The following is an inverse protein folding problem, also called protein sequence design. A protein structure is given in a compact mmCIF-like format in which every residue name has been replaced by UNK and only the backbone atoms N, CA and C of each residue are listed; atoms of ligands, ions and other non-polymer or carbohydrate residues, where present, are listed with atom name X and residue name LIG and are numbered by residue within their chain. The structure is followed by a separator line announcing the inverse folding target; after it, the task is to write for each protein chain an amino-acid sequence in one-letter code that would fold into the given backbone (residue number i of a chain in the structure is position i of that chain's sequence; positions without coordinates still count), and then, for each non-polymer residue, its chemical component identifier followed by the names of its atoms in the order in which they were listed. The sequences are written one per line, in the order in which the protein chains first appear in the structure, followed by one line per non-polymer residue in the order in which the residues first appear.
data_IF_301611511021
#
_entry.id   IF_301611511021
#
_cell.length_a   1.000
_cell.length_b   1.000
_cell.length_c   1.000
_cell.angle_alpha   90.00
_cell.angle_beta   90.00
_cell.angle_gamma   90.00
#
_symmetry.space_group_name_H-M   'P 1'
#
loop_
_entity.id
_entity.type
_entity.pdbx_description
1 polymer ?
#
# COMPACT_ATOMS: atom_id res chain seq x y z
N UNK A 1 22.75 -19.78 -11.00
CA UNK A 1 23.42 -20.68 -9.98
C UNK A 1 22.55 -21.16 -8.97
N UNK A 2 23.01 -22.16 -8.73
CA UNK A 2 22.13 -23.34 -7.60
C UNK A 2 21.96 -22.43 -6.22
N UNK A 3 22.03 -21.38 -5.90
CA UNK A 3 21.86 -20.43 -4.84
C UNK A 3 21.16 -19.61 -4.60
N UNK A 4 20.19 -18.59 -3.38
CA UNK A 4 19.78 -18.02 -3.03
C UNK A 4 19.95 -16.96 -3.77
N UNK A 5 21.09 -16.24 -3.11
CA UNK A 5 21.78 -14.89 -3.92
C UNK A 5 23.29 -14.95 -4.47
N UNK A 6 23.78 -13.98 -4.91
CA UNK A 6 24.98 -14.02 -5.63
C UNK A 6 25.52 -12.94 -4.61
N UNK A 7 26.76 -12.59 -3.96
CA UNK A 7 27.15 -11.95 -2.90
C UNK A 7 28.16 -10.73 -3.35
N UNK A 8 28.71 -11.66 -4.21
CA UNK A 8 30.13 -11.02 -5.08
C UNK A 8 30.59 -11.74 -5.89
N UNK A 9 31.02 -10.68 -6.81
CA UNK A 9 31.76 -11.38 -8.14
C UNK A 9 33.30 -10.88 -8.66
N UNK A 10 34.13 -11.20 -8.82
CA UNK A 10 35.17 -10.88 -9.63
C UNK A 10 35.80 -11.01 -10.72
N UNK A 11 36.25 -10.53 -11.30
CA UNK A 11 37.36 -10.96 -12.90
C UNK A 11 38.85 -11.47 -12.29
N UNK A 12 38.99 -12.79 -13.07
CA UNK A 12 40.76 -13.23 -13.02
C UNK A 12 41.32 -12.48 -14.16
N UNK A 13 42.96 -12.09 -14.41
CA UNK A 13 43.45 -11.59 -15.42
C UNK A 13 43.37 -12.50 -16.40
N UNK A 14 43.07 -14.17 -16.40
CA UNK A 14 42.94 -14.69 -17.70
C UNK A 14 41.41 -14.37 -18.57
N UNK A 15 40.64 -13.83 -17.79
CA UNK A 15 39.13 -13.28 -18.69
C UNK A 15 38.04 -14.16 -17.77
N UNK A 16 38.31 -15.33 -17.05
CA UNK A 16 37.48 -15.76 -16.56
C UNK A 16 36.74 -15.11 -15.47
N UNK A 17 35.31 -15.43 -14.62
CA UNK A 17 34.54 -14.99 -13.77
C UNK A 17 34.15 -15.69 -12.67
N UNK A 18 34.56 -15.14 -11.78
CA UNK A 18 34.14 -15.78 -10.09
C UNK A 18 33.64 -15.45 -9.32
N UNK A 19 32.41 -16.19 -9.01
CA UNK A 19 30.98 -15.92 -7.86
C UNK A 19 31.21 -16.44 -6.87
N UNK A 20 30.84 -15.83 -5.74
CA UNK A 20 30.58 -15.82 -4.36
C UNK A 20 29.13 -16.01 -4.04
N UNK A 21 28.87 -17.30 -3.67
CA UNK A 21 27.34 -17.47 -3.37
C UNK A 21 26.81 -17.67 -2.14
N UNK A 22 25.74 -17.44 -1.57
CA UNK A 22 25.52 -18.04 -0.81
C UNK A 22 25.04 -19.44 -0.05
N UNK A 23 25.22 -20.27 -1.04
CA UNK A 23 25.44 -21.44 -0.67
C UNK A 23 27.11 -21.69 0.30
N UNK A 24 27.55 -20.61 0.46
CA UNK A 24 28.91 -20.77 0.41
C UNK A 24 30.23 -21.28 -0.59
N UNK A 25 29.66 -21.61 -1.51
CA UNK A 25 30.17 -21.99 -2.83
C UNK A 25 31.08 -21.18 -3.70
N UNK A 26 32.32 -21.14 -3.91
CA UNK A 26 33.05 -20.43 -5.03
C UNK A 26 32.97 -20.70 -6.28
N UNK A 27 32.16 -20.07 -7.78
CA UNK A 27 32.21 -21.24 -8.98
C UNK A 27 32.78 -19.83 -9.91
N UNK A 28 33.78 -20.58 -10.48
CA UNK A 28 34.66 -20.29 -11.75
C UNK A 28 34.11 -20.14 -13.19
N UNK A 29 33.57 -19.46 -14.29
CA UNK A 29 32.98 -19.54 -15.47
C UNK A 29 34.23 -19.34 -16.17
N UNK A 30 34.60 -20.14 -17.38
CA UNK A 30 35.37 -20.01 -18.46
C UNK A 30 34.61 -20.11 -19.75
N UNK A 31 35.40 -19.09 -20.69
CA UNK A 31 34.85 -19.09 -21.98
C UNK A 31 35.81 -20.05 -22.82
N UNK A 32 37.02 -20.73 -22.27
CA UNK A 32 38.24 -21.37 -22.79
C UNK A 32 37.86 -22.99 -21.88
N UNK A 33 37.55 -23.72 -23.28
CA UNK A 33 37.22 -25.07 -22.91
C UNK A 33 37.89 -26.40 -22.08
N UNK A 34 39.42 -25.60 -22.37
CA UNK A 34 40.54 -26.35 -21.70
C UNK A 34 40.37 -26.14 -20.07
N UNK A 35 39.72 -24.94 -19.34
CA UNK A 35 39.65 -24.75 -18.61
C UNK A 35 38.35 -25.50 -17.76
N UNK A 36 37.31 -26.03 -18.34
CA UNK A 36 36.30 -26.45 -18.06
C UNK A 36 36.60 -27.90 -17.03
N UNK A 37 35.43 -27.29 -16.16
CA UNK A 37 35.55 -28.80 -14.81
C UNK A 37 35.09 -29.87 -15.55
N UNK A 38 35.35 -30.87 -15.85
CA UNK A 38 34.89 -32.29 -16.10
C UNK A 38 33.62 -32.48 -16.52
N UNK A 39 32.91 -33.16 -17.20
CA UNK A 39 31.83 -33.13 -17.54
C UNK A 39 30.79 -33.66 -16.44
N UNK A 40 31.39 -34.47 -15.43
CA UNK A 40 30.50 -35.12 -14.31
C UNK A 40 30.18 -33.72 -13.34
N UNK A 41 31.12 -32.93 -13.13
CA UNK A 41 30.70 -31.68 -12.37
C UNK A 41 30.04 -30.28 -13.19
N UNK A 42 29.92 -30.69 -14.43
CA UNK A 42 29.23 -29.64 -15.31
C UNK A 42 27.67 -29.86 -15.31
N UNK A 43 27.76 -31.27 -15.36
CA UNK A 43 26.13 -32.12 -15.60
C UNK A 43 25.69 -32.21 -13.79
N UNK A 44 26.09 -32.14 -12.79
CA UNK A 44 25.94 -31.88 -11.20
C UNK A 44 25.68 -30.51 -10.76
N UNK A 45 26.34 -29.45 -11.78
CA UNK A 45 26.17 -28.35 -11.43
C UNK A 45 24.45 -27.99 -12.51
N UNK A 46 24.73 -27.82 -13.52
CA UNK A 46 23.17 -28.26 -14.07
C UNK A 46 22.16 -28.86 -13.46
N UNK A 47 22.54 -30.29 -13.09
CA UNK A 47 21.52 -30.40 -12.66
C UNK A 47 21.11 -30.01 -10.97
N UNK A 48 22.00 -29.19 -10.60
CA UNK A 48 21.68 -28.32 -9.17
C UNK A 48 21.13 -27.08 -9.39
N UNK A 49 21.18 -26.79 -11.15
CA UNK A 49 20.47 -25.88 -11.12
C UNK A 49 19.10 -25.89 -11.26
N UNK A 50 18.96 -26.64 -12.05
CA UNK A 50 17.44 -27.24 -12.48
C UNK A 50 16.65 -27.87 -11.51
N UNK A 51 17.47 -28.57 -10.17
CA UNK A 51 16.85 -28.73 -9.18
C UNK A 51 16.43 -28.04 -7.89
N UNK A 52 17.33 -26.69 -8.48
CA UNK A 52 16.65 -25.24 -7.74
C UNK A 52 15.41 -24.88 -7.84
N UNK A 53 14.45 -25.43 -7.45
CA UNK A 53 13.09 -25.23 -7.35
C UNK A 53 12.90 -23.55 -6.93
N UNK A 54 12.33 -23.19 -8.53
CA UNK A 54 11.39 -21.69 -8.58
C UNK A 54 10.38 -22.14 -6.86
N UNK A 55 10.99 -20.78 -5.72
CA UNK A 55 9.77 -21.07 -4.85
C UNK A 55 8.50 -20.49 -5.52
N UNK A 56 7.07 -20.94 -5.25
CA UNK A 56 6.32 -20.22 -5.96
C UNK A 56 5.66 -18.91 -5.29
N UNK A 57 6.75 -18.00 -4.84
CA UNK A 57 6.97 -16.66 -4.12
C UNK A 57 7.67 -15.85 -4.64
N UNK A 58 7.69 -16.25 -6.10
CA UNK A 58 8.69 -15.82 -6.90
C UNK A 58 7.83 -14.87 -7.89
N UNK A 59 6.55 -14.38 -7.07
CA UNK A 59 5.76 -13.46 -7.77
C UNK A 59 6.00 -11.94 -8.36
N UNK A 60 7.20 -11.61 -8.88
CA UNK A 60 7.86 -10.43 -9.10
C UNK A 60 7.49 -10.22 -10.67
N UNK A 61 7.67 -11.66 -11.26
CA UNK A 61 7.48 -12.00 -13.12
C UNK A 61 6.40 -12.26 -13.01
N UNK A 62 5.44 -12.93 -12.36
CA UNK A 62 4.06 -13.30 -12.64
C UNK A 62 3.31 -13.10 -11.74
N UNK A 63 2.45 -11.79 -11.84
CA UNK A 63 1.49 -11.57 -10.89
C UNK A 63 0.16 -12.35 -10.71
N UNK A 64 -0.36 -12.70 -9.40
CA UNK A 64 -0.71 -13.75 -9.36
C UNK A 64 -1.93 -14.72 -10.01
N UNK A 65 -0.84 -15.60 -10.47
CA UNK A 65 -1.63 -16.24 -11.30
C UNK A 65 -2.49 -17.60 -10.31
N UNK A 66 -4.16 -18.28 -10.63
CA UNK A 66 -4.52 -18.42 -9.80
C UNK A 66 -3.77 -19.94 -10.24
N UNK A 67 -3.62 -20.97 -9.31
CA UNK A 67 -3.03 -22.50 -9.43
C UNK A 67 -4.43 -23.04 -10.29
N UNK A 68 -5.41 -22.95 -10.27
CA UNK A 68 -6.56 -23.78 -10.61
C UNK A 68 -7.00 -23.12 -12.54
N UNK A 69 -6.04 -22.30 -12.59
CA UNK A 69 -6.53 -22.32 -14.57
C UNK A 69 -4.92 -22.35 -15.32
N UNK A 70 -3.94 -23.19 -14.92
CA UNK A 70 -2.48 -23.34 -15.43
C UNK A 70 -2.94 -24.28 -16.56
N UNK A 71 -2.25 -23.55 -17.69
CA UNK A 71 -2.47 -24.24 -19.43
C UNK A 71 -1.95 -25.81 -18.66
N UNK A 72 -2.17 -26.99 -19.55
CA UNK A 72 -1.39 -28.36 -19.58
C UNK A 72 -0.38 -28.65 -20.46
N UNK A 73 -0.02 -29.60 -20.96
CA UNK A 73 1.54 -29.88 -21.78
C UNK A 73 1.01 -29.04 -22.79
N UNK A 74 0.07 -29.37 -23.41
CA UNK A 74 -0.13 -28.51 -24.93
C UNK A 74 0.45 -27.04 -25.12
N UNK A 75 -0.01 -26.35 -23.96
CA UNK A 75 0.93 -25.20 -24.26
C UNK A 75 2.05 -24.99 -24.53
N UNK A 76 3.13 -25.93 -24.43
CA UNK A 76 4.25 -25.78 -25.26
C UNK A 76 5.05 -26.15 -26.80
N UNK A 77 3.61 -26.89 -27.35
CA UNK A 77 3.50 -27.23 -28.88
C UNK A 77 3.21 -25.56 -29.27
N UNK A 78 2.60 -24.58 -28.61
CA UNK A 78 2.91 -23.04 -29.37
C UNK A 78 4.20 -22.38 -28.69
N UNK A 79 4.65 -21.98 -29.76
CA UNK A 79 5.79 -21.12 -29.86
C UNK A 79 6.08 -20.04 -29.37
N UNK A 80 6.75 -19.56 -28.59
CA UNK A 80 6.93 -18.73 -27.74
C UNK A 80 7.02 -17.14 -28.52
N UNK A 81 6.68 -16.24 -27.76
CA UNK A 81 6.25 -14.40 -28.33
C UNK A 81 7.59 -14.06 -28.41
N UNK A 82 8.37 -14.43 -27.72
CA UNK A 82 9.57 -13.85 -26.88
C UNK A 82 10.83 -14.50 -25.88
N UNK A 83 11.66 -14.23 -26.62
CA UNK A 83 12.98 -14.86 -25.87
C UNK A 83 12.90 -14.41 -24.81
N UNK A 84 13.35 -15.43 -23.69
CA UNK A 84 13.32 -15.32 -22.52
C UNK A 84 11.66 -15.68 -21.70
N UNK A 85 10.23 -15.80 -22.72
CA UNK A 85 9.01 -15.57 -22.03
C UNK A 85 9.02 -17.35 -21.14
N UNK A 86 8.55 -17.02 -20.09
CA UNK A 86 8.31 -18.27 -19.04
C UNK A 86 6.80 -18.74 -19.09
N UNK A 87 6.85 -20.16 -18.89
CA UNK A 87 5.39 -20.20 -18.93
C UNK A 87 5.38 -21.53 -17.71
N UNK A 88 4.00 -21.45 -17.19
CA UNK A 88 3.91 -22.72 -16.02
C UNK A 88 2.77 -23.62 -16.60
N UNK A 89 3.40 -24.73 -16.75
CA UNK A 89 2.29 -26.11 -17.13
C UNK A 89 2.35 -26.76 -16.56
N UNK A 90 0.93 -27.14 -15.80
CA UNK A 90 0.66 -28.38 -15.14
C UNK A 90 0.60 -30.02 -16.12
N UNK A 91 1.68 -30.59 -15.63
CA UNK A 91 2.12 -31.96 -16.16
C UNK A 91 1.08 -33.14 -15.95
N UNK A 92 0.46 -34.10 -16.57
CA UNK A 92 -0.23 -35.19 -16.35
C UNK A 92 -0.37 -35.63 -14.92
N UNK A 93 1.41 -36.05 -14.64
CA UNK A 93 1.32 -36.38 -12.88
C UNK A 93 1.04 -35.52 -12.34
N UNK A 94 0.29 -33.82 -12.29
CA UNK A 94 0.13 -33.28 -11.02
C UNK A 94 1.06 -32.31 -10.79
N UNK A 95 1.93 -32.28 -10.99
CA UNK A 95 3.60 -31.50 -10.87
C UNK A 95 3.07 -30.15 -11.83
N UNK A 96 3.49 -28.90 -11.27
CA UNK A 96 4.01 -27.96 -12.09
C UNK A 96 5.39 -27.47 -12.42
N UNK A 97 5.27 -27.22 -13.83
CA UNK A 97 6.84 -27.41 -14.27
C UNK A 97 6.71 -26.14 -15.23
N UNK A 98 7.83 -25.13 -14.90
CA UNK A 98 8.50 -23.76 -15.53
C UNK A 98 9.30 -24.03 -16.83
N UNK A 99 8.69 -23.68 -17.90
CA UNK A 99 9.64 -23.63 -18.67
C UNK A 99 9.79 -22.53 -19.61
N UNK A 100 10.94 -22.17 -20.22
CA UNK A 100 11.41 -20.84 -21.32
C UNK A 100 11.45 -20.59 -22.48
N UNK A 101 11.48 -19.96 -23.53
CA UNK A 101 11.31 -19.92 -24.80
C UNK A 101 12.73 -19.59 -25.10
N UNK A 102 13.40 -20.23 -25.51
CA UNK A 102 14.43 -19.85 -26.29
C UNK A 102 14.40 -19.68 -27.95
N UNK A 103 14.45 -18.48 -28.24
CA UNK A 103 14.03 -17.80 -29.88
C UNK A 103 15.42 -18.79 -30.63
N UNK A 104 16.66 -18.36 -29.62
CA UNK A 104 17.88 -18.95 -30.62
C UNK A 104 17.84 -20.43 -31.34
N UNK A 105 16.71 -21.48 -30.00
CA UNK A 105 16.59 -22.71 -30.43
C UNK A 105 15.44 -23.25 -30.73
N UNK A 106 14.50 -21.97 -31.02
CA UNK A 106 13.15 -22.17 -31.52
C UNK A 106 12.07 -23.54 -30.29
N UNK A 107 12.37 -23.45 -29.49
CA UNK A 107 12.10 -24.73 -28.35
C UNK A 107 11.51 -23.66 -27.12
N UNK A 108 10.72 -24.18 -26.26
CA UNK A 108 10.47 -24.08 -24.88
C UNK A 108 11.66 -24.83 -23.80
N UNK A 109 12.73 -24.73 -23.19
CA UNK A 109 13.57 -24.82 -21.99
C UNK A 109 13.11 -25.41 -20.93
N UNK A 110 13.01 -26.66 -20.31
CA UNK A 110 12.77 -26.63 -18.78
C UNK A 110 13.50 -25.84 -18.07
N UNK A 111 13.40 -25.30 -17.21
CA UNK A 111 13.79 -24.18 -16.16
C UNK A 111 13.78 -24.66 -15.18
N UNK A 112 12.68 -25.49 -14.62
CA UNK A 112 12.87 -26.23 -13.71
C UNK A 112 11.18 -27.02 -12.98
N UNK A 113 11.52 -27.74 -12.08
CA UNK A 113 9.97 -28.04 -11.09
C UNK A 113 9.60 -27.06 -10.26
N UNK A 114 8.17 -26.59 -10.73
CA UNK A 114 7.67 -25.62 -9.25
C UNK A 114 7.26 -26.77 -8.09
N UNK A 115 7.82 -27.07 -7.49
CA UNK A 115 7.63 -27.92 -6.38
C UNK A 115 6.80 -26.82 -5.69
N UNK A 116 5.23 -27.71 -5.18
CA UNK A 116 4.88 -27.15 -3.77
C UNK A 116 5.81 -26.42 -2.69
N UNK A 117 5.74 -25.80 -2.24
CA UNK A 117 6.05 -25.76 -0.45
C UNK A 117 4.40 -26.25 -0.31
N UNK A 118 4.76 -27.29 0.31
CA UNK A 118 4.06 -27.83 1.58
C UNK A 118 2.85 -28.15 1.01
N UNK A 119 2.02 -29.46 1.26
CA UNK A 119 0.79 -29.85 1.49
C UNK A 119 0.07 -29.81 2.30
N UNK A 120 -0.79 -29.41 2.90
CA UNK A 120 -1.85 -28.99 3.42
C UNK A 120 -2.37 -29.75 5.34
N UNK A 121 -1.05 -30.26 5.17
CA UNK A 121 -1.26 -30.80 6.57
C UNK A 121 -0.24 -31.49 7.60
N UNK A 122 0.89 -30.18 7.44
CA UNK A 122 1.41 -30.75 8.27
C UNK A 122 1.60 -30.06 10.03
N UNK A 123 1.32 -30.75 11.02
CA UNK A 123 0.95 -30.06 11.84
C UNK A 123 2.21 -29.39 12.40
N UNK A 124 2.16 -28.05 12.82
CA UNK A 124 3.39 -27.06 12.98
C UNK A 124 3.70 -27.67 14.27
N UNK A 125 4.81 -27.52 14.31
CA UNK A 125 5.52 -27.53 16.01
C UNK A 125 5.68 -25.87 16.32
N UNK A 126 5.04 -25.90 17.89
CA UNK A 126 5.52 -24.40 17.69
C UNK A 126 5.73 -24.49 19.32
N UNK A 127 6.68 -24.16 20.36
CA UNK A 127 6.83 -24.25 21.64
C UNK A 127 6.69 -25.75 22.35
N UNK A 128 7.10 -26.67 21.85
CA UNK A 128 7.31 -28.12 22.05
C UNK A 128 5.73 -29.22 21.70
N UNK A 129 5.11 -28.34 21.24
CA UNK A 129 3.57 -29.05 20.79
C UNK A 129 3.11 -28.60 19.46
N UNK A 130 2.72 -30.09 18.86
CA UNK A 130 1.86 -30.43 17.52
C UNK A 130 0.98 -29.41 17.21
N UNK A 131 0.62 -28.64 16.61
CA UNK A 131 -0.52 -28.23 16.08
C UNK A 131 -1.16 -28.14 14.78
N UNK A 132 -2.43 -28.25 14.29
CA UNK A 132 -3.06 -28.25 12.73
C UNK A 132 -2.73 -26.71 12.32
N UNK A 133 -2.63 -25.77 13.27
CA UNK A 133 -2.13 -24.63 12.34
C UNK A 133 -1.57 -23.94 13.00
N UNK A 134 -0.83 -22.95 12.50
CA UNK A 134 0.32 -21.52 12.99
C UNK A 134 -0.29 -20.98 12.95
N UNK A 135 -1.01 -19.65 12.89
CA UNK A 135 -1.66 -18.65 12.16
C UNK A 135 -0.39 -17.49 12.81
N UNK A 136 0.31 -16.87 12.02
CA UNK A 136 0.95 -15.18 12.44
C UNK A 136 0.12 -14.17 12.17
N UNK A 137 0.02 -13.79 13.40
CA UNK A 137 -1.43 -12.74 13.63
C UNK A 137 -0.93 -11.27 14.40
N UNK A 138 -0.90 -10.20 13.44
CA UNK A 138 -0.55 -8.96 13.26
C UNK A 138 -1.70 -8.21 14.17
N UNK A 139 -1.36 -8.15 15.96
CA UNK A 139 -2.42 -7.60 16.64
C UNK A 139 -1.62 -6.19 16.88
N UNK A 140 -0.64 -5.85 16.96
CA UNK A 140 0.53 -5.09 17.36
C UNK A 140 0.76 -4.18 16.01
N UNK A 141 0.47 -3.14 15.26
CA UNK A 141 1.21 -2.37 14.50
C UNK A 141 2.89 -2.77 14.93
N UNK A 142 3.76 -3.00 13.84
CA UNK A 142 5.32 -3.01 13.80
C UNK A 142 5.33 -3.81 14.90
N UNK A 143 5.30 -4.68 16.06
CA UNK A 143 5.64 -5.75 16.24
C UNK A 143 5.75 -7.38 16.07
N UNK A 144 6.36 -7.82 16.03
CA UNK A 144 6.50 -9.00 14.78
C UNK A 144 5.42 -9.88 15.02
N UNK A 145 4.79 -10.62 14.03
CA UNK A 145 3.91 -11.26 13.94
C UNK A 145 3.90 -12.12 14.87
N UNK A 146 3.17 -12.45 16.21
CA UNK A 146 3.02 -13.38 17.12
C UNK A 146 2.26 -14.74 16.24
N UNK A 147 2.40 -15.79 16.65
CA UNK A 147 2.07 -17.04 16.49
C UNK A 147 0.86 -17.41 17.39
N UNK A 148 -0.05 -18.33 16.38
CA UNK A 148 -1.02 -18.32 17.20
C UNK A 148 -1.48 -20.00 16.94
N UNK A 149 -0.65 -21.14 17.66
CA UNK A 149 -1.40 -22.60 17.28
C UNK A 149 -2.52 -22.64 17.54
N UNK A 150 -3.37 -23.48 16.59
CA UNK A 150 -4.74 -23.64 16.70
C UNK A 150 -4.99 -25.38 16.46
N UNK A 151 -5.69 -25.81 16.73
CA UNK A 151 -6.09 -27.08 16.26
C UNK A 151 -7.56 -27.15 15.79
N UNK A 152 -7.73 -27.57 14.80
CA UNK A 152 -9.01 -28.08 14.09
C UNK A 152 -9.92 -28.82 15.12
N UNK A 153 -9.80 -29.22 15.52
CA UNK A 153 -10.82 -29.62 17.00
C UNK A 153 -10.77 -28.87 18.37
N UNK A 154 -10.45 -28.08 18.30
CA UNK A 154 -10.24 -27.04 19.11
C UNK A 154 -11.56 -26.19 19.30
N UNK A 155 -11.82 -25.31 20.63
CA UNK A 155 -12.79 -23.88 20.69
C UNK A 155 -12.43 -22.50 19.86
N UNK A 156 -12.84 -21.91 18.80
CA UNK A 156 -11.68 -20.66 18.36
C UNK A 156 -11.60 -19.82 19.84
N UNK A 157 -12.37 -19.89 20.50
CA UNK A 157 -12.87 -18.87 21.71
C UNK A 157 -11.36 -19.23 23.10
N UNK A 158 -10.99 -20.44 23.26
CA UNK A 158 -10.20 -20.93 24.11
C UNK A 158 -9.16 -20.74 23.51
N UNK A 159 -8.70 -21.02 22.15
CA UNK A 159 -7.21 -21.02 21.35
C UNK A 159 -7.32 -19.27 21.44
N UNK A 160 -8.07 -18.21 21.11
CA UNK A 160 -7.83 -16.70 21.13
C UNK A 160 -8.03 -16.22 22.64
N UNK A 161 -8.43 -17.15 23.58
CA UNK A 161 -8.04 -16.45 25.01
C UNK A 161 -6.53 -16.79 25.78
N UNK A 162 -6.15 -18.03 24.89
CA UNK A 162 -4.90 -18.21 25.54
C UNK A 162 -3.83 -17.55 24.59
N UNK A 163 -4.10 -17.63 23.52
CA UNK A 163 -2.67 -16.97 22.65
C UNK A 163 -3.13 -15.13 23.69
N UNK A 164 -3.99 -14.83 23.46
CA UNK A 164 -3.81 -13.45 24.17
C UNK A 164 -3.36 -12.99 25.84
N UNK A 165 -3.72 -14.09 26.37
CA UNK A 165 -2.54 -14.59 27.73
C UNK A 165 -1.34 -14.49 27.58
N UNK A 166 -1.16 -15.48 26.64
CA UNK A 166 0.08 -15.73 26.22
C UNK A 166 1.57 -14.36 25.89
N UNK A 167 0.83 -13.51 25.29
CA UNK A 167 0.84 -12.75 24.25
C UNK A 167 1.26 -11.23 25.41
N UNK A 168 0.49 -11.46 26.87
CA UNK A 168 0.18 -10.46 27.38
C UNK A 168 -0.46 -9.17 26.66
N UNK A 169 -1.33 -9.32 25.82
CA UNK A 169 -2.61 -8.63 25.14
C UNK A 169 -4.05 -8.72 25.94
N UNK A 170 -4.83 -7.35 25.35
CA UNK A 170 -5.98 -6.88 26.13
C UNK A 170 -6.79 -7.86 25.71
N UNK A 171 -7.94 -8.32 26.92
CA UNK A 171 -8.90 -9.24 26.68
C UNK A 171 -10.14 -8.46 25.50
N UNK A 172 -9.57 -7.38 25.17
CA UNK A 172 -10.68 -6.99 23.84
C UNK A 172 -10.59 -7.40 22.95
N UNK A 173 -9.22 -8.09 22.59
CA UNK A 173 -8.89 -8.92 21.22
C UNK A 173 -9.56 -10.23 20.87
N UNK A 174 -10.02 -10.26 21.77
CA UNK A 174 -10.62 -12.00 21.55
C UNK A 174 -11.69 -12.02 20.48
N UNK A 175 -12.78 -11.02 20.03
CA UNK A 175 -13.24 -11.07 19.07
C UNK A 175 -13.19 -10.91 18.02
N UNK A 176 -12.00 -10.19 17.62
CA UNK A 176 -11.02 -9.96 16.58
C UNK A 176 -10.25 -11.41 16.03
N UNK A 177 -9.37 -12.01 17.34
CA UNK A 177 -8.41 -13.33 17.05
C UNK A 177 -9.61 -14.26 16.95
N UNK A 178 -10.62 -14.60 17.35
CA UNK A 178 -11.74 -15.64 16.82
C UNK A 178 -12.21 -15.15 15.47
N UNK A 179 -12.60 -14.45 15.05
CA UNK A 179 -13.22 -13.94 13.77
C UNK A 179 -11.76 -14.34 12.81
N UNK A 180 -10.68 -13.89 13.09
CA UNK A 180 -9.37 -14.52 12.17
C UNK A 180 -9.09 -15.71 12.31
N UNK A 181 -8.90 -16.40 13.59
CA UNK A 181 -9.72 -18.01 13.05
C UNK A 181 -10.29 -18.34 12.37
N UNK A 182 -11.46 -18.12 12.70
CA UNK A 182 -12.86 -18.95 11.54
C UNK A 182 -12.19 -18.14 9.92
N UNK A 183 -11.88 -17.01 9.52
CA UNK A 183 -11.71 -17.03 8.14
C UNK A 183 -10.55 -17.83 7.85
N UNK A 184 -9.41 -18.17 8.45
CA UNK A 184 -8.32 -18.55 7.92
C UNK A 184 -8.25 -19.87 7.87
N UNK A 185 -8.71 -20.79 9.31
CA UNK A 185 -9.24 -22.22 10.11
C UNK A 185 -9.73 -22.98 8.16
N UNK A 186 -10.71 -21.77 7.64
CA UNK A 186 -11.35 -22.36 6.25
C UNK A 186 -13.22 -23.22 6.88
N UNK A 187 -13.80 -22.25 7.38
CA UNK A 187 -14.92 -22.56 6.41
C UNK A 187 -15.55 -24.12 7.33
N UNK A 188 -14.92 -24.61 8.13
CA UNK A 188 -15.53 -25.94 8.98
C UNK A 188 -16.48 -24.77 10.01
N UNK A 189 -17.41 -24.82 9.37
CA UNK A 189 -18.51 -24.92 10.14
C UNK A 189 -18.66 -25.99 10.88
N UNK A 190 -17.91 -26.29 12.54
CA UNK A 190 -18.15 -27.55 13.32
C UNK A 190 -19.71 -27.40 13.28
N UNK A 191 -20.77 -27.88 12.48
CA UNK A 191 -22.25 -28.48 13.20
C UNK A 191 -22.56 -28.27 14.76
N UNK A 192 -22.44 -27.73 14.87
CA UNK A 192 -22.82 -27.59 17.03
C UNK A 192 -24.23 -29.16 16.67
N UNK A 193 -23.24 -30.17 17.33
CA UNK A 193 -24.13 -30.55 17.73
C UNK A 193 -24.44 -30.28 19.34
N UNK A 194 -26.14 -30.04 19.10
CA UNK A 194 -26.86 -29.20 19.74
C UNK A 194 -26.99 -29.99 21.11
N UNK A 195 -26.21 -29.76 22.32
CA UNK A 195 -26.59 -29.89 23.32
C UNK A 195 -27.10 -28.75 23.95
N UNK A 196 -29.11 -28.61 23.58
CA UNK A 196 -29.21 -27.52 24.22
C UNK A 196 -29.15 -27.67 25.79
N UNK A 197 -28.28 -26.00 25.75
CA UNK A 197 -28.18 -25.52 27.23
C UNK A 197 -29.61 -24.40 27.37
N UNK A 198 -30.62 -25.23 28.31
CA UNK A 198 -31.19 -24.67 28.80
C UNK A 198 -31.32 -24.15 29.85
N UNK A 199 -31.04 -22.53 29.49
CA UNK A 199 -30.94 -21.54 30.59
C UNK A 199 -31.98 -21.68 32.09
N UNK A 200 -31.87 -22.03 33.18
CA UNK A 200 -32.47 -22.57 34.21
C UNK A 200 -33.10 -20.98 34.76
N UNK A 201 -33.13 -20.29 34.04
CA UNK A 201 -34.21 -18.81 34.01
C UNK A 201 -35.01 -17.93 32.99
N UNK A 202 -35.05 -18.32 32.17
CA UNK A 202 -36.11 -18.28 30.74
C UNK A 202 -36.57 -19.59 30.61
N UNK A 203 -37.58 -20.17 30.36
CA UNK A 203 -38.08 -21.62 29.97
C UNK A 203 -38.56 -21.46 28.35
N UNK A 204 -37.84 -21.86 27.49
CA UNK A 204 -38.75 -22.35 26.68
C UNK A 204 -39.63 -21.82 25.54
N UNK A 205 -39.95 -20.32 25.48
CA UNK A 205 -40.90 -19.53 25.17
C UNK A 205 -40.43 -18.53 24.24
N UNK A 206 -40.57 -18.35 23.07
CA UNK A 206 -40.43 -17.56 22.42
C UNK A 206 -40.81 -17.34 20.92
N UNK A 207 -41.68 -16.58 20.68
CA UNK A 207 -42.77 -16.53 19.26
C UNK A 207 -41.30 -16.60 18.15
N UNK A 208 -41.28 -16.59 17.26
CA UNK A 208 -41.08 -16.53 15.95
C UNK A 208 -41.87 -15.95 14.58
N UNK A 209 -41.99 -14.98 14.04
CA UNK A 209 -42.85 -14.51 13.22
C UNK A 209 -41.86 -14.34 11.79
N UNK A 210 -42.16 -14.49 10.64
CA UNK A 210 -41.45 -15.25 9.49
C UNK A 210 -42.28 -13.68 8.49
N UNK A 211 -41.17 -13.22 8.15
CA UNK A 211 -41.58 -12.00 7.12
C UNK A 211 -41.43 -12.65 5.21
N UNK A 212 -42.44 -12.47 4.94
CA UNK A 212 -42.27 -13.23 3.23
C UNK A 212 -43.23 -11.70 2.76
N UNK A 213 -41.89 -11.15 1.41
CA UNK A 213 -42.29 -10.57 0.41
C UNK A 213 -42.86 -9.36 0.33
N UNK A 214 -42.21 -8.22 -0.04
CA UNK A 214 -42.60 -6.93 -0.87
C UNK A 214 -42.97 -7.30 -2.59
N UNK A 215 -43.66 -6.59 -3.60
CA UNK A 215 -44.61 -5.37 -3.40
C UNK A 215 -45.60 -5.26 -4.72
N UNK A 216 -46.89 -4.89 -4.02
CA UNK A 216 -47.21 -3.43 -4.80
C UNK A 216 -48.10 -2.31 -4.34
N UNK A 217 -48.68 -1.46 -4.37
CA UNK A 217 -49.34 -0.62 -3.99
C UNK A 217 -49.46 0.73 -4.94
N UNK A 218 -50.14 1.19 -5.35
CA UNK A 218 -50.78 2.66 -6.04
C UNK A 218 -51.32 3.83 -5.28
N UNK A 219 -51.05 4.96 -5.22
CA UNK A 219 -51.53 6.01 -4.55
C UNK A 219 -53.09 5.92 -3.59
N UNK A 220 -52.59 6.39 -2.79
CA UNK A 220 -53.83 7.92 -2.73
C UNK A 220 -53.41 8.63 -1.19
N UNK A 221 -53.30 9.63 -1.19
CA UNK A 221 -53.43 11.24 -0.97
C UNK A 221 -54.13 10.80 0.66
N UNK A 222 -53.94 10.34 1.99
CA UNK A 222 -54.53 10.89 3.38
C UNK A 222 -54.40 12.03 3.41
N UNK A 223 -56.02 12.64 3.61
CA UNK A 223 -56.15 14.19 4.31
C UNK A 223 -56.09 14.04 5.31
N UNK A 224 -55.82 14.71 6.36
CA UNK A 224 -55.89 14.88 7.88
C UNK A 224 -57.56 15.52 8.15
N UNK A 225 -58.68 14.94 9.02
CA UNK A 225 -59.88 15.76 8.91
C UNK A 225 -59.77 17.22 9.94
N UNK A 226 -58.65 16.89 10.98
CA UNK A 226 -58.91 17.79 11.98
C UNK A 226 -57.88 19.37 11.73
N UNK A 227 -57.44 19.82 10.91
CA UNK A 227 -57.06 21.42 10.76
C UNK A 227 -57.64 22.12 9.44
N UNK A 228 -59.07 22.24 9.01
CA UNK A 228 -59.42 22.68 8.18
C UNK A 228 -58.88 24.02 6.96
N UNK A 229 -58.85 23.59 6.10
CA UNK A 229 -58.99 24.91 4.92
C UNK A 229 -59.15 26.06 5.08
N UNK A 230 -58.54 27.30 6.06
CA UNK A 230 -58.48 28.75 6.31
C UNK A 230 -57.26 29.40 6.85
N UNK A 231 -56.20 29.36 6.51
CA UNK A 231 -55.33 30.42 7.52
C UNK A 231 -55.28 31.38 5.90
N UNK A 232 -55.43 33.23 5.82
CA UNK A 232 -55.37 33.95 5.49
C UNK A 232 -53.76 34.17 6.14
N UNK A 233 -53.05 34.54 4.78
CA UNK A 233 -51.25 35.23 4.62
C UNK A 233 -51.27 36.10 3.99
N UNK A 234 -50.89 37.63 4.32
CA UNK A 234 -51.13 38.69 3.68
C UNK A 234 -50.11 38.91 2.72
N UNK A 235 -50.13 39.06 1.47
CA UNK A 235 -49.49 39.40 0.21
C UNK A 235 -48.12 40.44 0.68
N UNK A 236 -47.33 40.30 0.87
CA UNK A 236 -45.66 41.16 0.71
C UNK A 236 -45.08 40.87 -0.44
N UNK A 237 -45.03 42.08 -0.72
CA UNK A 237 -43.87 41.71 -2.05
C UNK A 237 -42.77 42.67 -1.37
N UNK A 238 -41.73 41.99 -1.57
CA UNK A 238 -40.35 42.08 -1.28
C UNK A 238 -39.44 40.90 -2.15
N UNK A 239 -38.93 41.30 -2.98
CA UNK A 239 -37.88 40.74 -3.72
C UNK A 239 -36.85 40.01 -2.78
N UNK A 240 -36.74 39.00 -2.40
CA UNK A 240 -36.50 38.10 -1.89
C UNK A 240 -35.40 37.94 -2.94
N UNK A 241 -33.89 37.98 -2.98
CA UNK A 241 -32.63 37.72 -3.76
C UNK A 241 -32.42 36.22 -3.50
N UNK A 242 -32.57 35.49 -4.84
CA UNK A 242 -32.43 34.23 -5.09
C UNK A 242 -31.66 33.61 -4.29
N UNK A 243 -31.45 32.71 -2.95
CA UNK A 243 -30.28 32.15 -2.72
C UNK A 243 -30.15 31.33 -3.64
N UNK A 244 -28.24 31.44 -3.94
CA UNK A 244 -27.67 30.93 -4.38
C UNK A 244 -28.34 29.27 -4.78
N UNK A 245 -27.94 28.65 -6.10
CA UNK A 245 -28.86 27.17 -6.79
C UNK A 245 -27.72 26.42 -5.25
N UNK A 246 -28.68 25.30 -5.02
CA UNK A 246 -28.91 24.12 -3.89
C UNK A 246 -27.51 23.19 -4.85
N UNK A 247 -26.10 23.19 -3.92
CA UNK A 247 -25.28 22.57 -4.21
C UNK A 247 -26.08 21.12 -4.86
N UNK A 248 -25.67 20.48 -6.04
CA UNK A 248 -26.09 19.24 -6.32
C UNK A 248 -25.75 18.02 -5.18
N UNK A 249 -26.34 17.06 -4.89
CA UNK A 249 -25.89 16.32 -3.87
C UNK A 249 -24.77 15.47 -3.67
N UNK A 250 -23.90 15.43 -5.02
CA UNK A 250 -22.87 14.53 -4.80
C UNK A 250 -21.65 15.31 -5.43
N UNK A 251 -21.66 16.52 -5.03
CA UNK A 251 -20.58 17.72 -5.54
C UNK A 251 -19.02 17.18 -4.30
N UNK A 252 -18.09 16.50 -4.83
CA UNK A 252 -16.65 16.34 -4.42
C UNK A 252 -15.81 17.11 -3.63
N UNK A 253 -16.38 18.67 -4.98
CA UNK A 253 -15.15 19.78 -4.71
C UNK A 253 -16.04 21.04 -3.58
N UNK A 254 -15.13 21.46 -2.93
CA UNK A 254 -13.61 21.51 -2.54
C UNK A 254 -13.83 20.36 -1.69
N UNK A 255 -12.46 19.94 -1.28
CA UNK A 255 -12.46 18.95 -0.95
C UNK A 255 -11.42 19.58 0.58
N UNK A 256 -11.99 19.58 1.77
CA UNK A 256 -11.76 20.68 3.26
C UNK A 256 -10.67 19.59 4.10
N UNK A 257 -10.98 18.04 4.13
CA UNK A 257 -10.28 17.42 4.87
C UNK A 257 -8.79 17.14 4.65
N UNK A 258 -7.67 17.39 5.10
CA UNK A 258 -6.44 17.13 5.38
C UNK A 258 -6.31 15.30 5.10
N UNK A 259 -5.19 14.86 4.53
CA UNK A 259 -4.80 13.38 4.89
C UNK A 259 -3.43 13.17 5.35
N UNK A 260 -3.72 11.82 6.50
CA UNK A 260 -2.28 11.72 6.91
C UNK A 260 -1.97 10.63 7.01
N UNK A 261 -0.41 10.30 6.62
CA UNK A 261 0.38 9.38 6.93
C UNK A 261 -0.08 8.58 8.40
N UNK A 262 -0.51 7.85 8.49
CA UNK A 262 -0.48 6.56 9.52
C UNK A 262 0.37 6.08 9.99
N UNK A 263 0.85 5.54 9.19
CA UNK A 263 1.98 4.92 9.49
C UNK A 263 3.69 5.46 8.91
N UNK A 264 4.42 5.10 10.18
CA UNK A 264 5.90 5.98 9.71
C UNK A 264 6.94 4.91 10.55
N UNK A 265 7.76 4.29 9.59
CA UNK A 265 8.67 3.45 10.58
C UNK A 265 10.34 4.41 10.73
N UNK A 266 9.98 4.78 12.15
CA UNK A 266 10.25 6.29 12.77
C UNK A 266 11.59 6.25 13.11
N UNK A 267 12.30 4.36 13.60
CA UNK A 267 13.59 4.24 13.58
C UNK A 267 14.16 4.19 12.40
N UNK A 268 13.82 3.75 11.43
CA UNK A 268 14.30 2.92 10.14
C UNK A 268 15.13 4.62 9.10
N UNK A 269 14.23 5.83 9.85
CA UNK A 269 14.21 7.42 9.12
C UNK A 269 15.59 8.45 10.35
N UNK A 270 15.36 7.83 11.46
CA UNK A 270 16.53 8.16 12.33
C UNK A 270 17.79 7.53 12.19
N UNK A 271 17.78 6.26 11.78
CA UNK A 271 18.83 5.30 11.50
C UNK A 271 19.75 6.20 10.27
N UNK A 272 18.85 6.44 9.57
CA UNK A 272 19.42 6.70 8.12
C UNK A 272 19.58 8.29 8.14
N UNK A 273 18.87 9.32 8.41
CA UNK A 273 19.50 10.47 8.90
C UNK A 273 20.89 10.70 9.63
N UNK A 274 20.83 9.54 10.87
CA UNK A 274 21.86 9.80 11.36
C UNK A 274 23.55 9.41 10.18
N UNK A 275 23.26 8.33 9.59
CA UNK A 275 24.13 7.71 8.80
C UNK A 275 24.50 9.01 7.69
N UNK A 276 23.79 8.93 7.20
CA UNK A 276 23.79 10.69 6.00
C UNK A 276 24.68 11.73 6.72
N UNK A 277 24.35 12.23 8.12
CA UNK A 277 25.25 12.91 8.48
C UNK A 277 26.16 12.40 9.19
N UNK A 278 26.63 11.42 9.42
CA UNK A 278 27.67 10.59 9.75
C UNK A 278 28.52 10.19 8.67
N UNK A 279 28.26 10.55 7.06
CA UNK A 279 29.02 10.32 5.50
C UNK A 279 29.25 11.85 5.64
N UNK A 280 28.59 13.01 6.08
CA UNK A 280 28.84 14.26 5.88
C UNK A 280 29.53 14.89 6.63
N UNK A 281 30.11 14.78 7.74
CA UNK A 281 31.22 14.54 8.39
C UNK A 281 32.39 14.01 8.73
N UNK A 282 32.30 13.00 7.82
CA UNK A 282 33.64 12.10 7.75
C UNK A 282 34.16 12.51 6.50
N UNK A 283 33.49 13.59 5.36
CA UNK A 283 34.00 13.64 4.30
C UNK A 283 34.46 15.43 4.31
N UNK A 284 36.33 15.62 4.44
CA UNK A 284 36.81 16.92 4.54
C UNK A 284 35.65 18.41 3.66
N UNK A 285 35.39 17.50 1.99
CA UNK A 285 34.39 18.88 1.27
C UNK A 285 32.95 18.51 1.70
N UNK A 286 32.82 18.20 2.30
CA UNK A 286 31.21 17.84 2.92
C UNK A 286 30.92 18.04 4.61
N UNK A 287 32.46 18.04 5.43
CA UNK A 287 31.78 18.60 6.86
C UNK A 287 31.49 19.58 7.18
N UNK A 288 31.01 20.91 6.77
CA UNK A 288 30.80 22.45 6.90
C UNK A 288 29.06 21.71 7.14
N UNK A 289 28.43 20.61 6.12
CA UNK A 289 27.15 20.81 5.85
C UNK A 289 26.52 19.74 7.10
N UNK A 290 27.22 19.18 8.14
CA UNK A 290 27.08 18.37 8.43
C UNK A 290 26.34 18.97 9.68
N UNK A 291 25.29 18.54 10.89
CA UNK A 291 24.34 19.05 12.01
C UNK A 291 25.90 19.74 12.94
N UNK A 292 25.13 20.86 13.57
CA UNK A 292 25.61 21.30 14.62
C UNK A 292 25.10 20.69 15.72
N UNK A 293 26.04 20.16 16.67
CA UNK A 293 25.47 19.83 18.12
C UNK A 293 23.91 20.51 18.49
N UNK A 294 23.47 21.71 18.17
CA UNK A 294 22.19 22.37 18.60
C UNK A 294 21.09 21.28 17.72
N UNK A 295 21.61 21.28 16.06
CA UNK A 295 20.54 21.44 15.49
C UNK A 295 20.48 19.43 15.52
N UNK A 296 21.26 18.48 15.98
CA UNK A 296 22.08 17.72 16.32
C UNK A 296 20.47 17.13 17.30
N UNK A 297 20.44 18.07 18.28
CA UNK A 297 19.47 18.07 19.53
C UNK A 297 18.16 18.12 19.28
N UNK A 298 18.14 18.98 18.46
CA UNK A 298 16.54 19.29 17.81
C UNK A 298 15.74 18.07 17.04
N UNK A 299 16.59 17.43 15.88
CA UNK A 299 16.42 16.38 14.92
C UNK A 299 15.99 15.50 16.30
N UNK A 300 16.68 14.75 17.07
CA UNK A 300 16.47 13.92 17.79
C UNK A 300 15.33 14.24 18.65
N UNK A 301 14.72 15.04 19.26
CA UNK A 301 13.79 15.84 19.87
C UNK A 301 12.51 15.99 19.24
N UNK A 302 13.03 16.22 17.59
CA UNK A 302 11.47 15.77 16.49
C UNK A 302 11.42 14.46 16.32
N UNK A 303 12.80 13.55 16.67
CA UNK A 303 12.54 11.81 16.63
C UNK A 303 11.60 11.17 17.47
N UNK A 304 11.80 12.09 19.25
CA UNK A 304 11.14 11.17 19.93
C UNK A 304 9.63 12.07 19.78
N UNK A 305 9.37 13.22 19.44
CA UNK A 305 7.72 13.60 19.32
C UNK A 305 7.19 12.85 18.57
N UNK A 306 8.00 12.79 17.29
CA UNK A 306 6.86 11.41 16.37
C UNK A 306 6.80 10.03 17.23
N UNK A 307 8.03 9.19 18.09
CA UNK A 307 7.59 8.49 18.48
C UNK A 307 6.60 8.20 19.50
N UNK A 308 6.80 9.69 20.31
CA UNK A 308 5.45 9.59 21.78
C UNK A 308 4.03 9.66 21.19
N UNK A 309 4.18 10.17 19.57
CA UNK A 309 2.64 10.40 18.69
C UNK A 309 2.22 9.32 18.18
N UNK A 310 3.18 8.79 17.66
CA UNK A 310 3.23 7.20 16.84
C UNK A 310 2.41 6.15 17.57
N UNK A 311 2.75 5.97 18.68
CA UNK A 311 2.08 5.05 20.10
C UNK A 311 1.06 5.45 20.99
N UNK A 312 -0.35 5.00 20.71
CA UNK A 312 -1.37 5.75 21.99
C UNK A 312 -1.12 4.47 23.23
N UNK A 313 -0.96 4.37 24.22
CA UNK A 313 -1.03 5.25 24.94
C UNK A 313 0.17 5.78 25.44
N UNK A 314 0.44 7.23 25.67
CA UNK A 314 1.36 8.12 26.04
C UNK A 314 2.30 7.64 27.39
N UNK A 315 3.47 6.67 27.17
CA UNK A 315 4.34 6.23 28.46
C UNK A 315 5.93 7.17 28.61
N UNK A 316 5.82 8.35 28.57
CA UNK A 316 7.16 9.13 29.16
C UNK A 316 6.67 10.12 29.34
N UNK A 317 7.32 10.75 30.23
CA UNK A 317 7.03 12.11 31.20
C UNK A 317 7.20 13.05 30.87
N UNK A 318 6.59 14.61 31.44
CA UNK A 318 6.43 15.73 30.87
C UNK A 318 7.23 16.97 30.50
N UNK A 319 8.23 16.26 29.97
CA UNK A 319 9.21 16.80 29.77
C UNK A 319 9.22 17.21 28.10
N UNK A 320 8.68 16.16 27.32
CA UNK A 320 8.79 16.36 26.12
C UNK A 320 7.08 16.78 25.36
N UNK A 321 6.48 17.19 26.40
CA UNK A 321 5.34 17.86 26.05
C UNK A 321 4.91 18.91 25.22
N UNK A 322 6.39 19.81 24.76
CA UNK A 322 6.39 20.85 24.35
C UNK A 322 6.56 20.53 22.77
N UNK A 323 5.17 21.10 21.91
CA UNK A 323 5.60 20.85 20.35
C UNK A 323 6.53 21.80 19.67
N UNK A 324 7.03 21.15 18.58
CA UNK A 324 7.91 21.86 17.65
C UNK A 324 7.40 23.44 17.53
N UNK A 325 8.24 24.43 17.74
CA UNK A 325 8.05 25.98 17.30
C UNK A 325 8.19 25.98 16.21
N UNK A 326 7.43 27.26 15.84
CA UNK A 326 7.75 27.70 14.19
C UNK A 326 9.53 28.32 14.08
N UNK A 327 10.24 28.66 14.83
CA UNK A 327 11.75 28.39 14.87
C UNK A 327 12.28 27.33 14.48
N UNK A 328 11.45 25.95 15.26
CA UNK A 328 12.06 24.72 15.23
C UNK A 328 11.93 24.03 13.69
N UNK A 329 10.92 24.55 13.12
CA UNK A 329 10.53 24.07 11.57
C UNK A 329 11.27 24.62 10.19
N UNK A 330 11.71 26.22 10.94
CA UNK A 330 12.37 27.04 10.09
C UNK A 330 14.10 26.46 10.33
N UNK A 331 14.68 25.66 11.19
CA UNK A 331 15.97 25.50 11.59
C UNK A 331 16.26 24.08 10.65
N UNK A 332 15.00 23.05 10.87
CA UNK A 332 14.95 22.02 10.56
C UNK A 332 15.10 21.84 8.66
N UNK A 333 14.30 23.07 8.24
CA UNK A 333 13.97 23.35 6.78
C UNK A 333 15.25 23.38 6.02
N UNK A 334 16.23 24.55 7.19
CA UNK A 334 17.42 25.22 6.31
C UNK A 334 18.75 23.92 6.50
N UNK A 335 17.99 22.80 7.32
CA UNK A 335 19.39 22.04 7.41
C UNK A 335 18.94 21.10 6.06
N UNK A 336 17.95 20.65 6.39
CA UNK A 336 17.13 19.85 4.79
C UNK A 336 17.48 20.59 3.37
N UNK A 337 17.56 21.80 3.53
CA UNK A 337 17.97 23.03 2.32
C UNK A 337 19.44 22.81 2.28
N UNK A 338 19.99 22.33 3.17
CA UNK A 338 21.84 22.82 3.10
C UNK A 338 22.29 21.57 2.43
N UNK A 339 21.59 19.95 3.23
CA UNK A 339 22.39 19.01 2.80
C UNK A 339 22.57 18.93 1.08
N UNK A 340 23.34 18.20 0.83
CA UNK A 340 23.02 18.26 -0.90
C UNK A 340 22.12 17.35 -1.82
N UNK A 341 21.52 17.25 -2.81
CA UNK A 341 20.49 16.87 -3.60
C UNK A 341 20.09 15.74 -3.84
N UNK A 342 21.49 14.97 -4.14
CA UNK A 342 21.34 13.84 -4.54
C UNK A 342 21.49 12.94 -2.39
N UNK A 343 21.63 13.33 -1.46
CA UNK A 343 21.57 13.13 0.40
C UNK A 343 20.51 13.11 0.88
N UNK A 344 19.07 14.37 -0.38
CA UNK A 344 18.34 14.76 0.26
C UNK A 344 17.60 13.37 -0.18
N UNK A 345 17.30 12.33 0.23
CA UNK A 345 15.94 11.45 -0.19
C UNK A 345 14.40 11.88 -0.36
N UNK A 346 14.24 11.49 -1.66
CA UNK A 346 14.77 11.92 -2.86
C UNK A 346 13.54 13.35 -3.14
N UNK A 347 13.73 14.39 -3.38
CA UNK A 347 13.21 15.81 -3.53
C UNK A 347 13.46 16.48 -4.90
N UNK A 348 14.97 15.69 -5.59
CA UNK A 348 15.67 16.42 -6.65
C UNK A 348 15.76 15.85 -7.75
N UNK A 349 15.05 14.83 -7.85
CA UNK A 349 14.74 13.61 -8.99
C UNK A 349 13.91 14.25 -10.15
N UNK A 350 14.08 13.42 -11.71
CA UNK A 350 12.73 13.91 -11.86
C UNK A 350 11.92 12.82 -11.78
N UNK A 351 10.58 13.44 -11.90
CA UNK A 351 9.47 12.25 -11.59
C UNK A 351 9.28 11.09 -11.78
N UNK A 352 9.97 10.57 -12.86
CA UNK A 352 10.14 9.01 -12.66
C UNK A 352 11.12 8.24 -12.08
N UNK A 353 12.34 8.83 -11.41
CA UNK A 353 12.74 8.45 -10.53
C UNK A 353 12.42 7.64 -9.24
N UNK A 354 11.09 8.78 -9.05
CA UNK A 354 10.06 8.27 -7.45
C UNK A 354 9.63 7.20 -7.79
N UNK A 355 9.73 6.63 -6.19
CA UNK A 355 9.30 5.12 -6.21
C UNK A 355 7.46 5.59 -5.93
N UNK A 356 6.57 4.32 -6.19
CA UNK A 356 5.75 4.48 -6.02
C UNK A 356 4.75 5.62 -4.68
N UNK A 357 5.89 5.38 -3.57
CA UNK A 357 5.41 5.05 -2.20
C UNK A 357 5.75 7.12 -1.81
N UNK A 358 7.19 7.49 -2.74
CA UNK A 358 6.94 8.83 -2.88
C UNK A 358 6.47 9.84 -3.88
N UNK A 359 5.94 8.97 -4.98
CA UNK A 359 4.65 9.52 -5.81
C UNK A 359 3.59 9.90 -5.08
N UNK A 360 3.13 9.32 -4.18
CA UNK A 360 2.02 8.87 -3.10
C UNK A 360 2.20 10.08 -2.51
N UNK A 361 2.86 10.26 -1.47
CA UNK A 361 3.70 11.19 -0.66
C UNK A 361 3.47 12.65 -1.00
N UNK A 362 4.55 12.62 -2.42
CA UNK A 362 4.08 14.14 -3.10
C UNK A 362 2.96 14.59 -3.42
N UNK A 363 2.03 13.72 -4.22
CA UNK A 363 0.66 13.90 -4.21
C UNK A 363 -0.49 14.36 -3.22
N UNK A 364 0.29 13.60 -1.68
CA UNK A 364 -0.71 13.88 -0.79
C UNK A 364 -0.08 15.28 -0.22
N UNK A 365 1.09 15.71 0.01
CA UNK A 365 1.80 17.01 0.20
C UNK A 365 0.44 18.05 -0.91
N UNK A 366 1.05 18.18 -2.20
CA UNK A 366 0.22 18.58 -2.64
C UNK A 366 -1.07 18.86 -2.07
N UNK A 367 -1.75 17.54 -2.21
CA UNK A 367 -3.15 17.66 -1.76
C UNK A 367 -3.80 18.38 -0.56
N UNK A 368 -3.08 17.79 0.43
CA UNK A 368 -3.09 19.27 1.64
C UNK A 368 -3.08 20.34 1.86
N UNK A 369 -1.61 20.95 0.94
CA UNK A 369 -1.59 22.50 0.65
C UNK A 369 -2.75 23.17 0.06
N UNK A 370 -3.68 22.40 -0.85
CA UNK A 370 -4.66 22.94 -2.01
C UNK A 370 -6.10 23.04 -0.40
N UNK A 371 -5.86 22.18 0.27
CA UNK A 371 -6.43 22.66 1.75
C UNK A 371 -6.37 23.36 2.19
N UNK A 372 -5.01 23.62 2.78
CA UNK A 372 -4.67 24.85 3.77
C UNK A 372 -4.76 26.54 2.56
N UNK A 373 -5.19 25.80 1.23
CA UNK A 373 -5.46 27.17 0.21
C UNK A 373 -6.68 27.60 0.55
N UNK A 374 -7.09 26.69 0.87
CA UNK A 374 -8.74 26.83 0.92
C UNK A 374 -9.67 27.80 2.24
N UNK A 375 -8.82 27.46 3.32
CA UNK A 375 -8.38 28.46 3.91
C UNK A 375 -8.32 29.89 4.21
N UNK A 376 -7.30 30.26 3.09
CA UNK A 376 -7.15 32.04 3.15
C UNK A 376 -5.82 31.89 3.74
N UNK A 377 -5.12 30.77 4.03
CA UNK A 377 -3.81 31.05 5.32
C UNK A 377 -2.46 30.53 3.86
N UNK A 378 -2.36 31.80 3.18
CA UNK A 378 -1.47 31.36 2.30
C UNK A 378 -0.66 32.62 1.99
N UNK A 379 0.84 32.12 1.76
CA UNK A 379 1.48 33.20 1.20
C UNK A 379 1.53 33.21 -0.27
N UNK A 380 1.33 34.33 -0.72
CA UNK A 380 1.13 34.71 -2.36
C UNK A 380 2.32 34.43 -3.27
N UNK A 381 3.50 34.14 -2.79
CA UNK A 381 4.55 33.59 -3.53
C UNK A 381 4.33 32.02 -3.60
N UNK A 382 3.79 31.09 -2.84
CA UNK A 382 3.78 29.87 -2.84
C UNK A 382 2.70 29.17 -3.57
N UNK A 383 2.14 30.07 -3.69
CA UNK A 383 1.00 29.85 -5.01
C UNK A 383 1.16 29.10 -6.22
N UNK A 384 1.86 29.94 -7.32
CA UNK A 384 2.80 28.94 -8.27
C UNK A 384 3.89 27.82 -7.97
N UNK A 385 4.02 27.60 -7.22
CA UNK A 385 5.17 26.56 -6.85
C UNK A 385 4.09 25.60 -6.84
N UNK A 386 2.87 25.47 -5.63
CA UNK A 386 1.99 24.44 -5.85
C UNK A 386 1.10 24.12 -7.22
N UNK A 387 0.81 25.32 -8.19
CA UNK A 387 0.50 25.01 -9.25
C UNK A 387 1.77 24.27 -9.94
N UNK A 388 2.35 24.62 -10.26
CA UNK A 388 3.58 23.93 -11.09
C UNK A 388 3.70 22.24 -10.50
N UNK A 389 3.65 21.85 -9.00
CA UNK A 389 4.03 20.72 -8.46
C UNK A 389 2.64 19.71 -9.03
N UNK A 390 1.04 20.13 -8.72
CA UNK A 390 0.44 19.22 -9.20
C UNK A 390 0.33 19.09 -10.89
N UNK A 391 0.52 20.24 -11.50
CA UNK A 391 0.57 20.19 -12.73
C UNK A 391 1.93 19.36 -13.26
N UNK A 392 2.48 19.22 -12.40
CA UNK A 392 3.97 18.11 -12.89
C UNK A 392 3.70 16.81 -12.48
N UNK A 393 2.91 16.41 -11.04
CA UNK A 393 2.53 15.51 -11.14
C UNK A 393 1.01 14.46 -12.19
N UNK A 394 0.43 15.59 -12.85
CA UNK A 394 -0.57 15.31 -13.49
C UNK A 394 -0.02 14.81 -14.87
N UNK A 395 1.05 15.72 -15.19
CA UNK A 395 1.87 15.34 -16.99
C UNK A 395 2.46 14.18 -16.74
N UNK A 396 2.70 13.67 -15.41
CA UNK A 396 3.62 12.46 -15.37
C UNK A 396 3.62 10.90 -14.93
N UNK A 397 2.00 11.21 -14.40
CA UNK A 397 1.50 10.24 -13.51
C UNK A 397 0.73 9.43 -14.62
N UNK A 398 1.18 8.15 -14.53
CA UNK A 398 0.62 7.10 -15.55
C UNK A 398 0.32 5.75 -15.21
N UNK A 399 0.47 5.20 -13.77
CA UNK A 399 0.83 4.15 -13.23
C UNK A 399 -0.11 3.71 -12.12
N UNK A 400 -0.05 4.88 -11.40
CA UNK A 400 -1.01 4.93 -9.56
C UNK A 400 -1.98 5.61 -9.45
N UNK A 401 -2.73 5.06 -9.62
CA UNK A 401 -4.55 5.52 -9.64
C UNK A 401 -4.56 6.65 -8.47
N UNK A 402 -3.82 6.25 -7.27
CA UNK A 402 -4.19 6.73 -5.95
C UNK A 402 -3.41 8.37 -6.02
N UNK A 403 -2.22 8.10 -6.66
CA UNK A 403 -1.28 9.06 -6.85
C UNK A 403 -2.05 10.42 -7.72
N UNK A 404 -2.30 9.87 -8.85
CA UNK A 404 -3.12 11.07 -9.94
C UNK A 404 -4.44 11.37 -9.03
N UNK A 405 -5.25 10.51 -8.79
CA UNK A 405 -6.65 11.30 -8.10
C UNK A 405 -6.74 12.12 -6.97
N UNK A 406 -5.45 12.29 -6.24
CA UNK A 406 -4.91 13.20 -4.79
C UNK A 406 -4.57 14.20 -5.50
N UNK A 407 -3.66 14.21 -6.75
CA UNK A 407 -2.80 15.83 -7.32
C UNK A 407 -4.25 15.90 -8.32
N UNK A 408 -5.24 15.38 -8.57
CA UNK A 408 -6.31 16.10 -9.33
C UNK A 408 -7.78 16.62 -8.50
N UNK A 409 -7.75 16.07 -7.47
CA UNK A 409 -8.44 16.94 -5.79
C UNK A 409 -7.92 18.25 -5.71
N UNK A 410 -6.18 18.35 -5.71
CA UNK A 410 -6.00 19.87 -5.24
C UNK A 410 -5.94 20.41 -6.16
N UNK A 411 -5.86 19.94 -7.59
CA UNK A 411 -6.13 20.93 -9.11
C UNK A 411 -7.64 21.46 -8.62
N UNK A 412 -8.48 20.69 -8.58
CA UNK A 412 -10.14 20.94 -8.12
C UNK A 412 -10.25 21.67 -7.23
N UNK A 413 -9.63 21.91 -6.10
CA UNK A 413 -9.30 22.72 -4.76
C UNK A 413 -8.90 24.22 -5.51
N UNK A 414 -7.76 24.11 -6.07
CA UNK A 414 -7.05 25.56 -6.42
C UNK A 414 -8.02 25.92 -7.11
N UNK A 415 -8.37 25.28 -8.38
CA UNK A 415 -9.29 26.10 -9.52
C UNK A 415 -10.92 26.57 -8.74
N UNK A 416 -10.98 25.65 -8.16
CA UNK A 416 -12.50 26.39 -6.92
C UNK A 416 -11.95 27.27 -6.07
N UNK A 417 -10.74 27.82 -5.80
CA UNK A 417 -10.18 28.94 -4.67
C UNK A 417 -10.22 30.35 -5.74
N UNK A 418 -8.98 30.17 -6.99
CA UNK A 418 -9.12 30.78 -8.16
C UNK A 418 -10.39 31.06 -8.90
N UNK A 419 -11.58 30.39 -9.22
CA UNK A 419 -12.73 31.24 -9.10
C UNK A 419 -13.36 31.78 -8.25
N UNK A 420 -13.40 31.26 -6.95
CA UNK A 420 -14.33 31.92 -6.10
C UNK A 420 -13.53 33.54 -5.81
N UNK A 421 -12.41 33.64 -6.35
CA UNK A 421 -11.39 34.81 -6.05
C UNK A 421 -11.40 35.90 -6.96
N UNK A 422 -12.34 35.29 -8.12
CA UNK A 422 -12.33 36.06 -9.14
C UNK A 422 -10.68 35.96 -10.12
N UNK A 423 -9.97 35.32 -9.67
CA UNK A 423 -8.25 35.48 -10.27
C UNK A 423 -8.05 34.35 -11.60
N UNK A 424 -8.59 33.14 -11.74
CA UNK A 424 -9.15 32.49 -13.01
C UNK A 424 -9.03 33.02 -14.06
N UNK A 425 -7.80 33.17 -14.87
CA UNK A 425 -7.54 33.62 -16.13
C UNK A 425 -8.18 32.26 -16.96
N UNK A 426 -8.78 33.24 -18.74
CA UNK A 426 -9.23 31.89 -19.53
C UNK A 426 -8.08 31.47 -20.00
N UNK A 427 -6.64 32.05 -19.78
CA UNK A 427 -5.51 31.35 -20.16
C UNK A 427 -5.23 29.82 -19.29
N UNK A 428 -5.53 30.27 -17.91
CA UNK A 428 -5.19 29.04 -17.11
C UNK A 428 -6.35 28.28 -17.15
N UNK A 429 -7.02 28.38 -17.19
CA UNK A 429 -8.57 27.72 -17.58
C UNK A 429 -8.28 26.93 -19.04
N UNK A 430 -7.70 27.34 -20.27
CA UNK A 430 -7.29 26.70 -21.18
C UNK A 430 -6.19 25.63 -21.10
N UNK A 431 -5.20 25.81 -20.32
CA UNK A 431 -3.67 24.99 -19.92
C UNK A 431 -4.38 23.68 -19.29
N UNK A 432 -5.61 23.92 -18.40
CA UNK A 432 -6.35 22.53 -17.72
C UNK A 432 -6.92 21.90 -18.47
N UNK A 433 -7.78 22.41 -19.12
CA UNK A 433 -8.61 21.11 -20.51
C UNK A 433 -7.76 20.13 -21.09
N UNK A 434 -6.50 19.90 -21.64
CA UNK A 434 -6.09 18.79 -21.90
C UNK A 434 -5.43 18.02 -20.94
N UNK A 435 -5.24 18.62 -19.67
CA UNK A 435 -4.63 17.97 -18.27
C UNK A 435 -5.76 16.89 -18.18
N UNK A 436 -6.97 17.67 -18.04
CA UNK A 436 -8.25 16.86 -17.29
C UNK A 436 -8.56 15.68 -18.86
N UNK A 437 -8.51 16.07 -19.56
CA UNK A 437 -8.62 15.22 -20.86
C UNK A 437 -7.50 14.31 -20.81
N UNK A 438 -6.13 14.17 -20.30
CA UNK A 438 -5.48 12.94 -20.36
C UNK A 438 -5.46 12.22 -19.26
N UNK A 439 -5.46 13.21 -17.87
CA UNK A 439 -6.01 12.45 -17.02
C UNK A 439 -7.39 11.17 -16.66
N UNK A 440 -8.49 12.08 -17.52
CA UNK A 440 -9.31 10.99 -17.59
C UNK A 440 -9.60 9.78 -18.58
N UNK A 441 -8.51 9.94 -19.30
CA UNK A 441 -7.40 8.37 -20.51
C UNK A 441 -6.94 7.92 -19.63
N UNK A 442 -6.50 8.39 -18.98
CA UNK A 442 -5.12 7.17 -18.23
C UNK A 442 -5.78 6.73 -17.13
N UNK A 443 -6.56 7.12 -16.33
CA UNK A 443 -7.34 6.81 -15.26
C UNK A 443 -8.56 6.30 -15.92
N UNK A 444 -9.30 5.42 -16.03
CA UNK A 444 -11.06 5.50 -16.59
C UNK A 444 -12.11 5.07 -15.47
N UNK A 445 -11.07 5.12 -13.90
CA UNK A 445 -12.29 5.54 -13.08
C UNK A 445 -12.93 6.26 -12.43
N UNK A 446 -14.46 5.46 -12.28
CA UNK A 446 -15.80 6.41 -12.05
C UNK A 446 -15.42 7.60 -11.04
N UNK A 447 -14.67 7.24 -9.75
CA UNK A 447 -14.07 8.38 -9.40
C UNK A 447 -13.34 9.59 -9.52
N UNK A 448 -12.63 9.22 -10.99
CA UNK A 448 -11.63 9.95 -11.38
C UNK A 448 -12.09 10.99 -12.40
N UNK A 449 -12.99 9.96 -13.33
CA UNK A 449 -13.88 10.55 -14.25
C UNK A 449 -14.94 11.25 -13.69
N UNK A 450 -15.95 11.63 -12.64
CA UNK A 450 -16.73 12.13 -11.72
C UNK A 450 -16.11 13.45 -11.28
N UNK A 451 -14.90 13.30 -10.50
CA UNK A 451 -14.01 14.45 -10.33
C UNK A 451 -13.71 15.52 -11.64
N UNK A 452 -13.02 14.72 -12.80
CA UNK A 452 -12.90 15.20 -13.79
C UNK A 452 -14.30 16.20 -14.39
N UNK A 453 -15.38 15.88 -14.78
CA UNK A 453 -16.37 16.35 -14.75
C UNK A 453 -16.55 17.48 -14.15
N UNK A 454 -16.54 17.50 -12.85
CA UNK A 454 -16.81 18.49 -11.42
C UNK A 454 -15.67 19.49 -11.98
N UNK A 455 -14.55 19.14 -12.14
CA UNK A 455 -13.60 20.65 -12.36
C UNK A 455 -13.93 20.67 -13.71
N UNK A 456 -14.16 20.27 -14.86
CA UNK A 456 -14.34 21.14 -16.27
C UNK A 456 -16.06 22.00 -15.89
N UNK A 457 -16.58 21.48 -15.29
CA UNK A 457 -17.83 22.38 -14.67
C UNK A 457 -17.16 23.96 -14.20
N UNK A 458 -16.54 23.39 -13.13
CA UNK A 458 -15.64 24.73 -12.83
C UNK A 458 -15.14 25.88 -13.49
N UNK A 459 -14.65 24.81 -14.32
CA UNK A 459 -13.73 25.63 -15.83
C UNK A 459 -14.84 26.91 -16.89
N UNK A 460 -15.90 26.54 -16.82
CA UNK A 460 -17.07 26.99 -17.79
C UNK A 460 -16.49 25.96 -19.45
#
# INVERSE_FOLDING_TARGET
HPAISVWTVATMPNGDIVTGCSDGVVRVFSRNESRWANEETIRSFETQVANQAIPSNCSELVGDVKKTDLPGPEALERSGSKDGQVIMVKTAAGSVEAHEWSAGEGKWVKVGDVVDAVGQNQKQLHNGKEYDYVFKVDIKDGAPPLSLPYNATENPYSAAQRFLAENELPMEYIDQVVSFIEKNAGGVKIEQQSQQFVDPYTGASRYQANPTSTPSSNHTSYSDPFTGASRYAPVSNHASATPPPPKPANSILPVKSTLSFKQANIPAMENKFKHLNDGLSGDPNTSSLALTPLEFKLFNRSFALMKAKAHSPPKVPAETSAELSQKDIDIIADVLARWPSLQRFPAAGPYHVLTKTQKVALATIAFNYSVVELVGKMDPLAAPAHVSLVTLILNNEKEDNETGYRALVALGNIIYTTKNQGSLSEVAAAAYKPLLTNVATVFPEERVLNLVQEIKALLG
#
